data_IF_761066129849
#
_entry.id   IF_761066129849
#
_cell.length_a   1.000
_cell.length_b   1.000
_cell.length_c   1.000
_cell.angle_alpha   90.00
_cell.angle_beta   90.00
_cell.angle_gamma   90.00
#
_symmetry.space_group_name_H-M   'P 1'
#
loop_
_entity.id
_entity.type
_entity.pdbx_description
1 polymer ?
#
# COMPACT_ATOMS: atom_id res chain seq x y z
N UNK A 1 58.81 24.33 -13.06
CA UNK A 1 56.97 24.48 -13.89
C UNK A 1 55.63 23.42 -13.13
N UNK A 2 54.76 24.13 -12.30
CA UNK A 2 53.66 23.29 -11.19
C UNK A 2 52.42 22.85 -12.22
N UNK A 3 51.55 21.99 -11.63
CA UNK A 3 50.57 21.79 -12.26
C UNK A 3 50.54 20.67 -13.39
N UNK A 4 49.09 19.98 -12.97
CA UNK A 4 48.53 19.57 -11.99
C UNK A 4 48.18 18.27 -12.26
N UNK A 5 48.07 18.06 -11.00
CA UNK A 5 47.54 16.78 -10.18
C UNK A 5 46.02 16.35 -10.46
N UNK A 6 45.14 16.09 -11.44
CA UNK A 6 43.89 15.72 -11.47
C UNK A 6 43.14 15.31 -10.59
N UNK A 7 42.77 15.26 -9.45
CA UNK A 7 41.97 14.10 -8.31
C UNK A 7 40.65 14.16 -9.48
N UNK A 8 41.06 12.65 -9.47
CA UNK A 8 39.54 11.86 -10.11
C UNK A 8 38.83 11.66 -8.70
N UNK A 9 37.75 12.95 -8.33
CA UNK A 9 36.63 12.46 -7.45
C UNK A 9 35.61 11.61 -7.64
N UNK A 10 35.74 10.45 -7.04
CA UNK A 10 34.73 9.41 -7.59
C UNK A 10 33.61 10.07 -6.68
N UNK A 11 32.68 10.69 -6.83
CA UNK A 11 30.84 10.57 -6.45
C UNK A 11 30.62 9.58 -6.22
N UNK A 12 30.81 8.71 -4.66
CA UNK A 12 29.79 7.74 -4.35
C UNK A 12 28.52 8.62 -3.99
N UNK A 13 27.67 8.34 -5.32
CA UNK A 13 26.57 8.97 -4.76
C UNK A 13 25.59 7.70 -4.61
N UNK A 14 25.77 7.27 -3.60
CA UNK A 14 24.79 6.48 -2.54
C UNK A 14 23.14 6.71 -2.64
N UNK A 15 22.35 5.45 -3.62
CA UNK A 15 21.16 6.38 -3.71
C UNK A 15 20.12 6.79 -3.26
N UNK A 16 19.64 7.83 -2.57
CA UNK A 16 18.89 8.21 -1.73
C UNK A 16 17.52 7.19 -1.92
N UNK A 17 17.23 6.73 -2.99
CA UNK A 17 15.74 6.94 -3.98
C UNK A 17 15.21 4.89 -3.35
N UNK A 18 16.50 4.32 -2.94
CA UNK A 18 15.83 3.09 -3.04
C UNK A 18 15.03 2.72 -1.21
N UNK A 19 15.64 3.65 -0.27
CA UNK A 19 14.33 3.32 0.90
C UNK A 19 12.94 3.36 0.89
N UNK A 20 12.47 3.99 0.22
CA UNK A 20 10.64 3.85 0.11
C UNK A 20 10.28 3.20 -0.70
N UNK A 21 10.77 1.85 -1.50
CA UNK A 21 10.33 1.17 -2.50
C UNK A 21 9.24 0.01 -1.80
N UNK A 22 8.12 -0.11 -2.10
CA UNK A 22 6.87 -0.96 -1.73
C UNK A 22 7.75 -2.58 -1.62
N UNK A 23 7.61 -3.53 -0.87
CA UNK A 23 8.06 -4.67 -0.45
C UNK A 23 7.58 -5.57 -1.44
N UNK A 24 8.52 -6.37 -2.09
CA UNK A 24 7.73 -7.62 -2.74
C UNK A 24 6.68 -8.43 -1.68
N UNK A 25 6.24 -8.76 -0.83
CA UNK A 25 5.07 -8.56 -0.58
C UNK A 25 3.74 -8.04 -0.79
N UNK A 26 4.18 -6.99 -0.49
CA UNK A 26 2.58 -6.38 -0.86
C UNK A 26 2.57 -6.23 -2.36
N UNK A 27 3.68 -5.76 -3.34
CA UNK A 27 3.16 -5.99 -4.67
C UNK A 27 2.94 -7.20 -5.03
N UNK A 28 3.60 -7.99 -4.62
CA UNK A 28 2.48 -9.83 -4.74
C UNK A 28 1.15 -9.82 -4.76
N UNK A 29 0.86 -9.15 -3.35
CA UNK A 29 -0.42 -9.46 -2.93
C UNK A 29 -1.45 -8.25 -3.36
N UNK A 30 -1.01 -6.97 -4.21
CA UNK A 30 -1.46 -5.90 -4.60
C UNK A 30 -2.20 -6.77 -6.09
N UNK A 31 -0.90 -7.61 -6.55
CA UNK A 31 -1.13 -8.22 -8.31
C UNK A 31 -2.38 -8.94 -7.85
N UNK A 32 -2.44 -10.02 -7.22
CA UNK A 32 -3.19 -11.17 -6.89
C UNK A 32 -4.76 -10.69 -6.47
N UNK A 33 -4.68 -9.99 -5.59
CA UNK A 33 -6.19 -9.28 -5.21
C UNK A 33 -6.70 -8.23 -6.65
N UNK A 34 -6.04 -8.03 -7.00
CA UNK A 34 -6.29 -6.90 -8.39
C UNK A 34 -7.05 -7.65 -9.45
N UNK A 35 -5.97 -9.16 -9.61
CA UNK A 35 -6.63 -10.47 -10.26
C UNK A 35 -8.49 -10.79 -9.86
N UNK A 36 -8.39 -10.99 -8.25
CA UNK A 36 -9.63 -11.60 -8.06
C UNK A 36 -10.93 -10.69 -8.83
N UNK A 37 -10.64 -9.39 -8.29
CA UNK A 37 -11.45 -8.09 -8.46
C UNK A 37 -11.77 -8.27 -10.45
N UNK A 38 -10.52 -8.12 -11.18
CA UNK A 38 -11.33 -8.26 -12.38
C UNK A 38 -11.78 -9.96 -13.00
N UNK A 39 -11.35 -10.95 -12.32
CA UNK A 39 -12.20 -12.25 -12.82
C UNK A 39 -13.28 -12.18 -12.26
N UNK A 40 -13.79 -11.51 -11.16
CA UNK A 40 -15.36 -11.55 -10.89
C UNK A 40 -16.00 -10.83 -11.55
N UNK A 41 -15.54 -9.16 -11.70
CA UNK A 41 -16.10 -8.00 -13.06
C UNK A 41 -16.35 -9.13 -14.38
N UNK A 42 -15.50 -9.75 -14.77
CA UNK A 42 -15.53 -10.56 -16.39
C UNK A 42 -16.61 -11.24 -16.24
N UNK A 43 -16.63 -12.31 -14.84
CA UNK A 43 -18.05 -12.82 -15.22
C UNK A 43 -19.49 -12.22 -15.13
N UNK A 44 -19.25 -11.21 -14.40
CA UNK A 44 -20.66 -10.34 -14.75
C UNK A 44 -20.99 -9.28 -15.89
N UNK A 45 -19.82 -9.34 -16.23
CA UNK A 45 -20.00 -8.00 -17.76
C UNK A 45 -19.54 -8.97 -18.84
N UNK A 46 -20.40 -9.25 -19.78
CA UNK A 46 -20.23 -9.12 -21.12
C UNK A 46 -20.03 -8.10 -21.89
N UNK A 47 -20.38 -6.82 -21.31
CA UNK A 47 -20.54 -5.42 -21.83
C UNK A 47 -18.79 -4.34 -21.33
N UNK A 48 -18.35 -4.63 -20.14
CA UNK A 48 -17.18 -3.40 -19.83
C UNK A 48 -15.99 -3.25 -20.56
N UNK A 49 -15.61 -2.71 -21.09
CA UNK A 49 -14.72 -2.70 -21.98
C UNK A 49 -13.86 -1.57 -22.09
N UNK A 50 -13.99 -1.13 -20.79
CA UNK A 50 -13.36 0.19 -20.09
C UNK A 50 -12.79 0.24 -19.00
N UNK A 51 -13.66 -0.45 -17.80
CA UNK A 51 -13.39 0.40 -16.26
C UNK A 51 -11.70 -0.29 -15.74
N UNK A 52 -11.86 -1.60 -16.06
CA UNK A 52 -10.79 -1.98 -15.57
C UNK A 52 -9.71 -1.42 -16.21
N UNK A 53 -9.25 -0.62 -16.93
CA UNK A 53 -8.19 0.24 -17.66
C UNK A 53 -7.72 1.13 -16.89
N UNK A 54 -7.77 1.32 -15.68
CA UNK A 54 -7.21 2.24 -15.00
C UNK A 54 -7.02 1.69 -13.57
N UNK A 55 -7.21 1.08 -13.22
CA UNK A 55 -7.09 0.50 -12.24
C UNK A 55 -5.16 -0.16 -11.98
N UNK A 56 -4.32 0.71 -12.79
CA UNK A 56 -3.49 -0.70 -13.57
C UNK A 56 -2.58 -0.53 -14.34
N UNK A 57 -1.63 0.92 -13.93
CA UNK A 57 -0.95 1.72 -14.89
C UNK A 57 0.93 1.39 -14.34
N UNK A 58 0.36 0.97 -13.22
CA UNK A 58 0.55 1.51 -11.24
C UNK A 58 -0.79 1.41 -10.72
N UNK A 59 -0.94 1.33 -9.15
CA UNK A 59 -0.02 1.34 -8.14
C UNK A 59 1.13 2.59 -8.20
N UNK A 60 0.47 3.87 -8.52
CA UNK A 60 0.42 5.73 -8.71
C UNK A 60 0.11 5.61 -9.50
N UNK A 61 -1.67 5.48 -9.65
CA UNK A 61 -1.99 5.12 -10.71
C UNK A 61 -2.27 7.03 -11.67
N UNK A 62 -2.49 6.99 -13.45
CA UNK A 62 -3.02 8.37 -14.15
C UNK A 62 -4.38 7.59 -14.58
N UNK A 63 -5.30 8.67 -14.18
CA UNK A 63 -6.69 8.44 -14.23
C UNK A 63 -7.08 9.17 -15.78
N UNK A 64 -8.55 9.17 -15.91
CA UNK A 64 -8.58 10.94 -16.17
C UNK A 64 -9.88 10.79 -15.39
N UNK A 65 -9.59 11.42 -13.96
CA UNK A 65 -10.53 11.44 -12.59
C UNK A 65 -12.16 11.95 -12.30
N UNK A 66 -12.34 11.40 -12.85
CA UNK A 66 -13.09 10.36 -11.89
C UNK A 66 -12.93 9.17 -11.33
N UNK A 67 -11.92 9.61 -10.14
CA UNK A 67 -11.31 7.80 -9.39
C UNK A 67 -12.70 7.28 -8.76
N UNK A 68 -14.07 6.85 -8.65
CA UNK A 68 -13.71 5.52 -7.73
C UNK A 68 -12.83 4.82 -7.07
N UNK A 69 -12.73 4.92 -6.29
CA UNK A 69 -11.84 3.87 -4.98
C UNK A 69 -11.96 2.60 -5.24
N UNK A 70 -10.73 1.98 -5.47
CA UNK A 70 -11.13 0.06 -5.64
C UNK A 70 -12.03 -0.36 -4.83
N UNK A 71 -12.83 -1.56 -4.84
CA UNK A 71 -14.06 -1.70 -4.30
C UNK A 71 -13.33 -2.25 -2.84
N UNK A 72 -13.74 -2.49 -1.64
CA UNK A 72 -13.41 -2.14 -0.32
C UNK A 72 -12.86 -3.80 -0.51
N UNK A 73 -13.00 -4.66 -1.21
CA UNK A 73 -12.86 -6.04 -1.01
C UNK A 73 -11.49 -7.01 -1.87
N UNK A 74 -11.22 -5.62 -2.78
CA UNK A 74 -9.70 -5.22 -2.83
C UNK A 74 -8.88 -5.29 -1.17
N UNK A 75 -8.81 -4.12 -0.70
CA UNK A 75 -8.17 -3.82 0.40
C UNK A 75 -8.52 -4.71 1.90
N UNK A 76 -9.45 -5.67 2.07
CA UNK A 76 -9.79 -6.62 2.76
C UNK A 76 -9.12 -8.33 2.19
N UNK A 77 -9.00 -8.03 0.57
CA UNK A 77 -8.30 -9.37 0.33
C UNK A 77 -6.75 -8.77 0.55
N UNK A 78 -6.15 -7.37 0.58
CA UNK A 78 -4.79 -7.18 0.70
C UNK A 78 -4.24 -7.50 1.90
N UNK A 79 -4.96 -6.88 2.82
CA UNK A 79 -4.69 -6.73 4.49
C UNK A 79 -4.63 -8.09 4.99
N UNK A 80 -5.69 -9.28 4.58
CA UNK A 80 -6.09 -10.39 4.91
C UNK A 80 -4.41 -11.34 3.42
N UNK A 81 -3.64 -10.93 3.09
CA UNK A 81 -3.23 -11.45 2.03
C UNK A 81 -1.41 -10.61 2.99
N UNK A 82 -1.54 -9.74 3.54
CA UNK A 82 -0.20 -9.12 4.37
C UNK A 82 -0.44 -9.96 5.76
N UNK A 83 -1.19 -10.48 5.85
CA UNK A 83 -1.70 -11.18 7.62
C UNK A 83 -1.75 -10.04 8.55
N UNK A 84 -2.20 -8.71 8.05
CA UNK A 84 -2.93 -7.98 9.01
C UNK A 84 -4.22 -8.59 9.99
N UNK A 85 -4.67 -9.04 9.13
CA UNK A 85 -6.38 -9.49 9.70
C UNK A 85 -6.11 -10.80 10.22
N UNK A 86 -7.25 -11.28 10.85
CA UNK A 86 -7.62 -13.02 11.15
C UNK A 86 -8.26 -13.94 10.38
N UNK A 87 -8.77 -14.64 10.02
CA UNK A 87 -9.59 -15.57 9.50
C UNK A 87 -10.65 -15.11 9.27
N UNK A 88 -11.25 -14.41 10.60
CA UNK A 88 -12.99 -13.63 10.13
C UNK A 88 -12.94 -12.56 10.10
N UNK A 89 -12.03 -11.80 9.10
CA UNK A 89 -12.08 -10.71 8.63
C UNK A 89 -11.57 -9.47 9.99
N UNK A 90 -10.79 -9.34 10.50
CA UNK A 90 -11.28 -8.88 11.76
C UNK A 90 -9.38 -8.21 11.99
N UNK A 91 -9.25 -6.95 11.49
CA UNK A 91 -7.40 -5.98 11.42
C UNK A 91 -7.12 -6.34 13.09
N UNK A 92 -5.80 -6.91 13.09
CA UNK A 92 -5.10 -7.41 14.60
C UNK A 92 -3.45 -6.53 14.34
N UNK A 93 -3.94 -5.87 15.63
CA UNK A 93 -2.63 -4.59 15.89
C UNK A 93 -1.03 -5.08 15.55
N UNK A 94 -0.94 -6.86 16.43
CA UNK A 94 -0.11 -7.22 16.94
C UNK A 94 0.55 -7.71 15.42
N UNK A 95 -0.36 -8.32 14.57
CA UNK A 95 -0.10 -8.48 13.20
C UNK A 95 0.22 -7.40 11.92
N UNK A 96 -0.11 -6.52 12.39
CA UNK A 96 -0.11 -5.16 11.63
C UNK A 96 1.56 -4.86 12.14
N UNK A 97 1.42 -4.55 13.66
CA UNK A 97 3.45 -4.25 13.89
C UNK A 97 4.07 -5.50 13.44
N UNK A 98 3.73 -6.87 13.37
CA UNK A 98 4.42 -7.87 12.90
C UNK A 98 5.02 -7.76 11.39
N UNK A 99 4.10 -7.44 10.93
CA UNK A 99 3.93 -7.02 9.00
C UNK A 99 5.17 -5.53 8.76
N UNK A 100 4.83 -4.92 9.96
CA UNK A 100 5.63 -3.72 9.71
C UNK A 100 7.11 -3.65 9.71
N UNK A 101 7.28 -3.93 11.00
CA UNK A 101 8.52 -4.54 11.48
C UNK A 101 9.27 -5.58 10.69
N UNK A 102 8.78 -6.60 9.98
CA UNK A 102 9.37 -7.14 8.36
C UNK A 102 9.94 -6.01 7.32
N UNK A 103 8.97 -5.25 7.11
CA UNK A 103 8.47 -4.64 5.76
C UNK A 103 8.50 -3.42 5.62
N UNK A 104 8.99 -2.25 6.89
CA UNK A 104 9.09 -1.01 6.91
C UNK A 104 10.34 -0.77 7.38
N UNK A 105 11.52 0.04 6.21
CA UNK A 105 12.80 0.46 6.87
C UNK A 105 13.00 0.81 7.94
N UNK A 106 13.84 0.73 8.76
CA UNK A 106 14.17 0.76 10.13
C UNK A 106 14.19 2.36 10.58
N UNK A 107 14.65 3.35 9.77
CA UNK A 107 14.93 4.66 9.70
C UNK A 107 13.20 5.20 9.71
N UNK A 108 11.94 4.75 8.93
CA UNK A 108 10.80 5.06 9.39
C UNK A 108 9.95 4.47 10.32
N UNK A 109 10.13 3.35 10.79
CA UNK A 109 9.84 2.40 11.20
C UNK A 109 8.93 2.39 12.93
N UNK A 110 9.69 3.24 13.17
CA UNK A 110 8.99 3.24 14.30
C UNK A 110 7.33 4.48 14.49
N UNK A 111 7.94 5.45 13.06
CA UNK A 111 6.75 6.78 12.65
C UNK A 111 5.78 6.37 12.38
N UNK A 112 5.86 5.16 11.04
CA UNK A 112 4.94 4.25 10.16
C UNK A 112 4.21 3.60 11.61
N UNK A 113 5.23 2.94 12.31
CA UNK A 113 4.35 1.53 13.56
C UNK A 113 3.23 3.00 13.99
N UNK A 114 3.60 4.07 14.12
CA UNK A 114 2.82 4.87 15.29
C UNK A 114 1.78 5.35 14.46
N UNK A 115 2.12 5.81 13.30
CA UNK A 115 1.09 6.23 12.29
C UNK A 115 -0.11 5.03 12.01
N UNK A 116 0.01 3.51 11.81
CA UNK A 116 -0.57 2.81 11.95
C UNK A 116 -1.51 2.49 12.73
N UNK A 117 -0.97 2.25 13.92
CA UNK A 117 -1.38 2.10 15.08
C UNK A 117 -2.49 3.19 15.46
N UNK A 118 -2.48 4.26 15.17
CA UNK A 118 -3.27 5.89 15.11
C UNK A 118 -4.67 5.18 14.14
N UNK A 119 -3.98 4.60 12.96
CA UNK A 119 -5.16 4.20 11.94
C UNK A 119 -5.99 3.30 12.62
N UNK A 120 -5.32 2.25 12.85
CA UNK A 120 -6.01 0.95 13.59
C UNK A 120 -7.16 1.62 15.06
N UNK A 121 -6.27 2.71 15.68
CA UNK A 121 -7.43 3.32 16.94
C UNK A 121 -8.72 4.13 16.34
N UNK A 122 -8.62 4.32 14.96
CA UNK A 122 -9.22 5.48 14.44
C UNK A 122 -10.81 4.19 14.34
N UNK A 123 -9.95 3.05 13.39
CA UNK A 123 -10.73 2.41 12.52
C UNK A 123 -12.28 1.49 14.00
N UNK A 124 -11.13 0.60 14.96
CA UNK A 124 -11.91 0.78 16.37
C UNK A 124 -12.70 1.49 16.88
N UNK A 125 -12.67 2.42 16.37
CA UNK A 125 -14.01 3.65 16.49
C UNK A 125 -15.35 3.56 16.10
N UNK A 126 -15.18 2.91 14.70
CA UNK A 126 -16.13 2.81 13.78
C UNK A 126 -16.58 1.62 14.09
N UNK A 127 -16.32 0.34 14.27
CA UNK A 127 -16.34 -0.86 13.96
C UNK A 127 -18.03 -0.91 14.46
N UNK A 128 -18.34 -0.18 15.00
CA UNK A 128 -20.12 -0.12 15.52
C UNK A 128 -21.00 -0.38 14.91
N UNK A 129 -20.65 0.60 13.03
CA UNK A 129 -21.69 0.32 12.02
C UNK A 129 -20.85 0.12 11.08
N UNK A 130 -19.92 -0.06 10.44
CA UNK A 130 -19.36 -0.25 9.17
C UNK A 130 -18.56 -1.85 9.35
N UNK A 131 -18.61 -2.71 7.90
CA UNK A 131 -18.14 -3.43 7.68
C UNK A 131 -16.63 -3.63 7.58
N UNK A 132 -15.83 -5.25 7.86
CA UNK A 132 -14.54 -5.53 7.24
C UNK A 132 -14.28 -4.42 6.10
N UNK A 133 -15.17 -5.05 5.12
CA UNK A 133 -14.43 -4.77 3.41
C UNK A 133 -14.50 -2.71 4.14
N UNK A 134 -15.60 -2.41 4.66
CA UNK A 134 -15.29 -0.36 4.87
C UNK A 134 -14.38 -0.33 5.54
N UNK A 135 -13.87 -0.60 6.78
CA UNK A 135 -12.78 -0.65 7.38
C UNK A 135 -11.35 -0.95 7.01
N UNK A 136 -11.45 -2.24 6.24
CA UNK A 136 -10.25 -2.28 5.08
C UNK A 136 -9.84 -1.22 4.60
N UNK A 137 -10.83 -0.61 4.07
CA UNK A 137 -10.19 0.92 2.80
C UNK A 137 -10.14 1.99 3.49
N UNK A 138 -10.79 2.67 4.83
CA UNK A 138 -10.43 3.16 5.84
C UNK A 138 -9.32 3.21 6.14
N UNK A 139 -8.44 1.98 6.71
CA UNK A 139 -7.51 1.37 7.30
C UNK A 139 -6.53 2.04 6.10
N UNK A 140 -6.38 1.02 5.17
CA UNK A 140 -5.89 1.23 3.95
C UNK A 140 -4.96 2.69 3.17
N UNK A 141 -6.50 3.62 3.94
CA UNK A 141 -6.42 5.33 3.53
C UNK A 141 -5.92 5.68 4.35
N UNK A 142 -5.83 5.47 5.51
CA UNK A 142 -4.96 5.89 6.33
C UNK A 142 -3.37 6.12 6.39
N UNK A 143 -3.10 4.63 5.99
CA UNK A 143 -1.94 4.08 5.89
C UNK A 143 -1.28 5.03 5.08
N UNK A 144 -2.18 5.66 3.42
CA UNK A 144 -1.56 5.69 2.65
C UNK A 144 -1.57 7.86 3.04
N UNK A 145 -1.72 8.10 3.96
CA UNK A 145 -1.38 9.54 4.35
C UNK A 145 -0.27 9.63 5.34
N UNK A 146 1.16 8.47 4.96
CA UNK A 146 1.98 8.53 5.52
C UNK A 146 3.19 9.41 4.80
N UNK A 147 2.98 10.70 4.40
CA UNK A 147 4.01 11.12 3.68
C UNK A 147 4.93 10.85 3.88
N UNK A 148 5.70 10.73 4.26
CA UNK A 148 7.46 10.48 4.96
C UNK A 148 8.17 9.32 4.03
N UNK A 149 7.58 8.33 3.54
CA UNK A 149 7.26 7.31 3.16
C UNK A 149 6.40 6.18 2.55
N UNK A 150 6.16 6.83 0.92
CA UNK A 150 4.85 6.06 0.63
C UNK A 150 4.78 4.92 0.00
N UNK A 151 4.98 4.07 1.02
CA UNK A 151 4.86 2.08 0.90
C UNK A 151 3.35 1.84 0.32
N UNK A 152 2.59 2.58 0.84
CA UNK A 152 1.26 2.03 1.20
C UNK A 152 0.82 2.79 -0.02
N UNK A 153 -0.42 2.62 -1.11
CA UNK A 153 -0.98 3.44 -2.42
C UNK A 153 -2.46 3.56 -1.78
N UNK A 154 -3.28 4.52 -2.00
CA UNK A 154 -4.58 4.52 -2.01
C UNK A 154 -5.18 5.54 -3.06
N UNK A 155 -5.93 4.85 -4.55
CA UNK A 155 -6.10 5.57 -5.45
C UNK A 155 -7.79 5.33 -5.49
#
# INVERSE_FOLDING_TARGET
MYLATTLCVILVIANAEEICTPPQELTSNEGRCLELETTFFERVQHEAKGLFASAKRKLGIDPNAQQEPLNCSYYACLLQGLGMSNSNGTLVLEEIKNWLNKNIPNEYKDEFTLHATKCFENNAKNESNETYCDLSADYMKCLHNFEKCQIIKYP
#
